data_IF_888326055021
#
_entry.id   IF_888326055021
#
_cell.length_a   1.000
_cell.length_b   1.000
_cell.length_c   1.000
_cell.angle_alpha   90.00
_cell.angle_beta   90.00
_cell.angle_gamma   90.00
#
_symmetry.space_group_name_H-M   'P 1'
#
loop_
_entity.id
_entity.type
_entity.pdbx_description
1 polymer ?
#
# COMPACT_ATOMS: atom_id res chain seq x y z
N UNK A 1 -22.47 -41.85 4.56
CA UNK A 1 -22.53 -40.41 4.77
C UNK A 1 -21.61 -40.01 4.72
N UNK A 2 -21.14 -39.54 3.28
CA UNK A 2 -19.99 -38.99 2.89
C UNK A 2 -19.79 -37.63 3.11
N UNK A 3 -18.81 -36.45 3.45
CA UNK A 3 -18.65 -35.90 3.36
C UNK A 3 -17.93 -35.12 2.54
N UNK A 4 -18.51 -34.51 1.49
CA UNK A 4 -18.71 -33.17 0.77
C UNK A 4 -17.39 -32.65 1.06
N UNK A 5 -15.94 -32.56 0.72
CA UNK A 5 -14.78 -31.70 1.06
C UNK A 5 -15.24 -30.64 -0.18
N UNK A 6 -15.86 -29.78 0.02
CA UNK A 6 -15.65 -28.69 -0.65
C UNK A 6 -14.68 -28.11 -0.92
N UNK A 7 -13.67 -28.81 -2.00
CA UNK A 7 -12.80 -28.03 -2.70
C UNK A 7 -12.90 -26.55 -2.91
N UNK A 8 -12.11 -25.98 -2.39
CA UNK A 8 -11.85 -24.20 -2.15
C UNK A 8 -11.60 -24.26 -3.96
N UNK A 9 -12.15 -23.69 -4.64
CA UNK A 9 -12.00 -23.38 -6.24
C UNK A 9 -11.06 -22.19 -5.65
N UNK A 10 -9.65 -22.18 -5.61
CA UNK A 10 -9.42 -21.07 -5.65
C UNK A 10 -9.25 -20.23 -7.12
N UNK A 11 -10.18 -19.35 -7.20
CA UNK A 11 -9.88 -19.35 -9.07
C UNK A 11 -9.99 -17.39 -8.37
N UNK A 12 -9.14 -16.48 -8.27
CA UNK A 12 -8.90 -15.19 -7.85
C UNK A 12 -8.95 -14.79 -9.66
N UNK A 13 -10.26 -13.99 -9.58
CA UNK A 13 -10.03 -13.55 -11.10
C UNK A 13 -9.29 -12.07 -10.96
N UNK A 14 -8.52 -12.41 -12.23
CA UNK A 14 -7.60 -10.87 -12.21
C UNK A 14 -8.30 -10.03 -12.71
N UNK A 15 -8.27 -8.51 -12.43
CA UNK A 15 -8.98 -7.47 -13.05
C UNK A 15 -8.16 -6.56 -13.38
N UNK A 16 -8.16 -5.39 -14.51
CA UNK A 16 -7.67 -4.47 -14.48
C UNK A 16 -8.47 -3.47 -13.59
N UNK A 17 -7.57 -2.77 -12.64
CA UNK A 17 -8.59 -1.92 -11.67
C UNK A 17 -9.54 -0.85 -12.18
N UNK A 18 -9.36 -0.26 -13.30
CA UNK A 18 -10.45 0.78 -13.97
C UNK A 18 -11.23 0.08 -15.10
N UNK A 19 -11.36 -1.38 -15.30
CA UNK A 19 -12.54 -2.20 -15.49
C UNK A 19 -13.67 -2.33 -13.75
N UNK A 20 -12.46 -2.62 -13.49
CA UNK A 20 -13.55 -3.34 -11.89
C UNK A 20 -14.29 -2.46 -11.65
N UNK A 21 -13.60 -0.72 -11.39
CA UNK A 21 -14.53 0.01 -10.86
C UNK A 21 -15.51 0.73 -11.27
N UNK A 22 -15.80 0.07 -13.01
CA UNK A 22 -16.74 0.33 -13.59
C UNK A 22 -17.81 -0.24 -12.99
N UNK A 23 -17.99 -1.79 -12.63
CA UNK A 23 -18.91 -2.68 -12.27
C UNK A 23 -18.91 -2.65 -10.86
N UNK A 24 -18.10 -2.13 -10.03
CA UNK A 24 -18.42 -2.33 -8.42
C UNK A 24 -18.05 -1.00 -7.86
N UNK A 25 -18.92 -0.91 -6.92
CA UNK A 25 -18.92 0.43 -5.81
C UNK A 25 -17.82 0.03 -4.47
N UNK A 26 -16.98 1.21 -4.64
CA UNK A 26 -16.44 1.01 -3.71
C UNK A 26 -16.15 1.66 -2.71
N UNK A 27 -17.47 2.11 -2.21
CA UNK A 27 -18.36 2.86 -1.03
C UNK A 27 -18.96 1.61 -0.36
N UNK A 28 -18.70 0.10 -0.85
CA UNK A 28 -19.69 -0.81 -0.19
C UNK A 28 -18.76 -1.66 0.32
N UNK A 29 -18.44 -2.28 1.05
CA UNK A 29 -17.57 -3.09 2.17
C UNK A 29 -17.16 -4.48 1.28
N UNK A 30 -18.57 -4.80 0.81
CA UNK A 30 -18.83 -6.31 0.11
C UNK A 30 -17.51 -6.32 -0.88
N UNK A 31 -17.14 -5.14 -2.13
CA UNK A 31 -16.88 -4.93 -2.71
C UNK A 31 -15.47 -4.68 -2.89
N UNK A 32 -15.24 -3.85 -1.82
CA UNK A 32 -13.59 -3.73 -1.24
C UNK A 32 -12.70 -4.80 -1.02
N UNK A 33 -13.83 -5.99 0.04
CA UNK A 33 -12.80 -7.12 0.32
C UNK A 33 -12.79 -7.94 -0.77
N UNK A 34 -13.02 -7.53 -1.63
CA UNK A 34 -12.35 -8.19 -2.99
C UNK A 34 -11.14 -7.41 -3.52
N UNK A 35 -10.51 -6.39 -3.08
CA UNK A 35 -9.38 -5.90 -3.53
C UNK A 35 -8.22 -6.34 -2.61
N UNK A 36 -7.64 -7.47 -3.71
CA UNK A 36 -6.56 -8.26 -2.97
C UNK A 36 -5.25 -7.95 -3.90
N UNK A 37 -4.23 -6.75 -3.57
CA UNK A 37 -3.19 -6.44 -4.33
C UNK A 37 -2.34 -7.98 -4.29
N UNK A 38 -1.81 -8.05 -5.17
CA UNK A 38 -0.99 -9.69 -5.27
C UNK A 38 0.43 -9.25 -4.92
N UNK A 39 0.94 -9.63 -3.90
CA UNK A 39 2.54 -9.59 -3.15
C UNK A 39 3.13 -10.61 -2.87
N UNK A 40 4.22 -10.27 -3.28
CA UNK A 40 5.15 -11.79 -2.79
C UNK A 40 4.95 -12.67 -1.62
N UNK A 41 3.71 -12.03 -0.45
CA UNK A 41 2.96 -12.64 0.71
C UNK A 41 2.31 -13.71 0.41
N UNK A 42 1.50 -13.33 -0.36
CA UNK A 42 0.10 -13.45 -0.60
C UNK A 42 -0.02 -14.69 -2.23
N UNK A 43 0.53 -14.70 -2.89
CA UNK A 43 0.24 -15.25 -4.00
C UNK A 43 0.22 -16.84 -3.84
N UNK A 44 0.78 -17.39 -2.62
CA UNK A 44 0.37 -18.88 -3.04
C UNK A 44 -0.98 -19.12 -2.01
N UNK A 45 -1.85 -18.25 -1.72
CA UNK A 45 -3.37 -18.18 -1.54
C UNK A 45 -4.49 -17.80 -2.44
N UNK A 46 -3.23 -17.85 -3.68
CA UNK A 46 -4.17 -17.43 -5.40
C UNK A 46 -4.24 -18.02 -6.33
N UNK A 47 -3.08 -19.59 -6.09
CA UNK A 47 -2.94 -20.37 -6.64
C UNK A 47 -2.18 -20.41 -8.00
N UNK A 48 -1.68 -19.28 -7.59
CA UNK A 48 -0.25 -18.93 -8.85
C UNK A 48 0.97 -19.71 -8.63
N UNK A 49 1.51 -20.27 -9.68
CA UNK A 49 2.98 -21.01 -9.26
C UNK A 49 3.84 -20.54 -9.16
N UNK A 50 5.16 -21.37 -8.35
CA UNK A 50 6.53 -20.39 -8.00
C UNK A 50 7.04 -19.60 -9.59
N UNK A 51 6.98 -20.67 -10.39
CA UNK A 51 7.56 -20.31 -11.88
C UNK A 51 6.69 -19.06 -11.95
N UNK A 52 5.32 -18.88 -11.90
CA UNK A 52 4.56 -17.92 -12.43
C UNK A 52 5.10 -16.47 -11.60
N UNK A 53 5.82 -16.56 -10.28
CA UNK A 53 6.21 -15.45 -9.62
C UNK A 53 7.60 -15.08 -10.08
N UNK A 54 8.34 -15.86 -10.30
CA UNK A 54 9.73 -15.88 -10.50
C UNK A 54 9.65 -15.34 -11.73
N UNK A 55 8.73 -15.16 -12.69
CA UNK A 55 9.04 -14.56 -14.06
C UNK A 55 8.97 -12.58 -13.88
N UNK A 56 8.60 -12.38 -12.54
CA UNK A 56 7.65 -10.86 -11.94
C UNK A 56 6.32 -10.36 -12.65
N UNK A 57 5.89 -11.29 -13.45
CA UNK A 57 4.99 -10.77 -14.34
C UNK A 57 3.83 -10.26 -13.26
N UNK A 58 3.63 -10.98 -12.11
CA UNK A 58 2.47 -10.66 -11.28
C UNK A 58 2.72 -10.45 -9.81
N UNK A 59 4.33 -9.72 -9.75
CA UNK A 59 4.61 -8.81 -8.69
C UNK A 59 4.54 -7.05 -8.89
N UNK A 60 4.07 -6.84 -7.52
CA UNK A 60 3.85 -5.39 -7.66
C UNK A 60 4.96 -4.88 -7.11
N UNK A 61 5.52 -3.51 -7.87
CA UNK A 61 5.97 -2.80 -7.27
C UNK A 61 5.86 -2.80 -5.31
N UNK A 62 6.75 -2.10 -4.50
CA UNK A 62 6.77 -1.69 -3.38
C UNK A 62 5.48 -0.89 -3.14
N UNK A 63 5.76 0.18 -3.69
CA UNK A 63 5.01 1.36 -3.30
C UNK A 63 3.33 0.76 -3.68
N UNK A 64 3.07 -0.26 -4.38
CA UNK A 64 1.80 -0.60 -4.65
C UNK A 64 1.52 -1.42 -3.70
N UNK A 65 2.47 -2.56 -3.40
CA UNK A 65 2.03 -3.34 -2.19
C UNK A 65 2.04 -2.52 -1.06
N UNK A 66 2.24 -1.48 -0.85
CA UNK A 66 2.00 -0.43 0.76
C UNK A 66 0.47 -0.07 0.32
N UNK A 67 0.43 0.46 -1.10
CA UNK A 67 -0.77 1.70 -1.00
C UNK A 67 -2.28 1.06 -0.93
N UNK A 68 -1.95 -0.26 -1.76
CA UNK A 68 -3.73 -0.71 -2.21
C UNK A 68 -3.90 -1.30 -0.84
N UNK A 69 -3.55 -2.03 0.54
CA UNK A 69 -3.78 -2.40 1.12
C UNK A 69 -4.32 -0.92 2.15
N UNK A 70 -3.08 0.17 2.23
CA UNK A 70 -3.98 1.12 3.24
C UNK A 70 -4.74 1.71 2.47
N UNK A 71 -4.70 2.07 0.98
CA UNK A 71 -6.02 2.33 0.70
C UNK A 71 -7.22 1.57 1.12
N UNK A 72 -7.25 0.27 1.23
CA UNK A 72 -8.28 -0.56 1.72
C UNK A 72 -9.00 0.33 3.07
N UNK A 73 -8.26 -0.44 3.88
CA UNK A 73 -8.28 0.33 5.11
C UNK A 73 -8.55 1.53 5.44
N UNK A 74 -8.36 2.45 4.61
CA UNK A 74 -8.62 3.72 4.90
C UNK A 74 -10.01 3.99 4.37
N UNK A 75 -10.33 3.42 3.44
CA UNK A 75 -11.68 3.09 2.91
C UNK A 75 -13.06 2.62 3.65
N UNK A 76 -12.77 1.33 4.06
CA UNK A 76 -13.27 0.90 5.21
C UNK A 76 -13.68 1.96 6.37
N UNK A 77 -12.82 2.60 6.79
CA UNK A 77 -12.95 3.17 7.99
C UNK A 77 -14.04 4.41 7.93
N UNK A 78 -13.63 4.98 6.47
CA UNK A 78 -14.35 6.06 6.02
C UNK A 78 -15.95 5.56 5.60
N UNK A 79 -16.41 4.55 5.15
CA UNK A 79 -17.45 3.69 5.33
C UNK A 79 -18.52 3.39 6.31
N UNK A 80 -17.80 3.30 7.33
CA UNK A 80 -18.16 3.11 9.24
C UNK A 80 -18.29 4.37 9.59
N UNK A 81 -17.30 5.37 9.37
CA UNK A 81 -17.88 6.55 9.33
C UNK A 81 -19.17 7.29 8.94
N UNK A 82 -19.02 6.86 7.75
CA UNK A 82 -20.24 7.45 6.91
C UNK A 82 -21.65 6.90 7.41
N UNK A 83 -21.84 5.45 7.64
CA UNK A 83 -22.79 4.72 8.24
C UNK A 83 -23.17 4.99 9.78
N UNK A 84 -22.75 5.36 10.44
CA UNK A 84 -22.63 5.79 11.94
C UNK A 84 -22.14 4.29 12.48
N UNK A 85 -21.47 3.14 11.70
CA UNK A 85 -20.72 2.57 12.40
C UNK A 85 -19.44 2.27 13.39
N UNK A 86 -18.76 3.68 13.14
CA UNK A 86 -17.17 3.61 13.58
C UNK A 86 -16.88 4.09 15.06
N UNK A 87 -16.52 3.03 15.67
CA UNK A 87 -16.65 3.35 17.25
C UNK A 87 -14.91 3.75 17.08
N UNK A 88 -14.63 5.07 17.33
CA UNK A 88 -13.24 5.41 18.12
C UNK A 88 -13.11 4.62 19.05
N UNK A 89 -13.37 3.81 20.35
CA UNK A 89 -12.66 3.48 21.29
C UNK A 89 -12.64 2.43 20.67
N UNK A 90 -12.89 1.20 20.49
CA UNK A 90 -12.64 -0.24 19.84
C UNK A 90 -11.29 -0.03 18.89
N UNK A 91 -11.07 1.14 18.17
CA UNK A 91 -10.39 1.56 17.20
C UNK A 91 -8.99 1.34 17.61
N UNK A 92 -8.98 2.55 19.04
CA UNK A 92 -8.61 2.74 19.55
C UNK A 92 -7.59 1.93 20.80
N UNK A 93 -8.33 0.91 20.73
CA UNK A 93 -7.46 -0.10 21.83
C UNK A 93 -6.92 -1.23 20.86
N UNK A 94 -7.29 -1.38 19.48
CA UNK A 94 -6.98 -2.22 18.57
C UNK A 94 -5.55 -1.88 18.25
N UNK A 95 -5.52 -0.54 18.23
CA UNK A 95 -4.27 0.40 17.36
C UNK A 95 -3.37 0.08 18.99
N UNK A 96 -3.66 0.37 20.39
CA UNK A 96 -2.85 0.12 21.43
C UNK A 96 -2.15 -1.73 21.55
N UNK A 97 -2.99 -2.15 21.21
CA UNK A 97 -3.02 -3.55 21.16
C UNK A 97 -2.03 -4.31 20.03
N UNK A 98 -1.90 -3.66 19.06
CA UNK A 98 -1.31 -3.72 17.71
C UNK A 98 0.20 -2.55 17.80
N UNK A 99 0.57 -1.67 18.87
CA UNK A 99 0.91 -0.37 18.22
C UNK A 99 2.34 -0.76 17.60
N UNK A 100 3.31 -2.07 18.31
CA UNK A 100 4.29 -2.17 17.55
C UNK A 100 3.99 -2.52 16.12
N UNK A 101 3.04 -3.26 15.22
CA UNK A 101 2.40 -3.92 14.70
C UNK A 101 2.20 -2.15 13.61
N UNK A 102 1.71 -1.34 13.96
CA UNK A 102 1.28 -0.38 13.34
C UNK A 102 2.26 0.95 13.02
N UNK A 103 3.10 0.71 14.21
CA UNK A 103 4.40 1.77 13.67
C UNK A 103 5.28 1.23 12.60
N UNK A 104 5.48 -0.07 12.80
CA UNK A 104 6.10 -1.01 11.21
C UNK A 104 5.52 -0.79 10.42
N UNK A 105 3.82 -1.00 10.17
CA UNK A 105 3.50 -0.57 9.34
C UNK A 105 3.18 1.09 8.39
N UNK A 106 2.93 2.02 9.70
CA UNK A 106 2.88 3.15 9.22
C UNK A 106 3.88 3.78 9.40
N UNK A 107 4.77 3.92 10.38
CA UNK A 107 5.94 5.10 10.66
C UNK A 107 7.48 4.44 10.46
N UNK A 108 7.86 3.27 9.89
CA UNK A 108 8.74 2.96 9.09
C UNK A 108 9.73 3.59 8.11
N UNK A 109 10.47 4.02 8.21
CA UNK A 109 11.29 4.89 7.87
C UNK A 109 11.42 6.58 8.04
N UNK A 110 10.25 6.47 9.55
CA UNK A 110 10.35 8.00 10.10
C UNK A 110 11.34 7.88 11.23
N UNK A 111 11.77 9.31 11.06
CA UNK A 111 12.53 9.85 12.33
C UNK A 111 12.63 9.06 13.48
N UNK A 112 10.91 9.03 14.04
CA UNK A 112 10.40 8.61 15.34
C UNK A 112 10.50 7.47 15.56
N UNK A 113 10.56 6.83 14.20
CA UNK A 113 10.15 5.02 14.46
C UNK A 113 11.37 4.40 14.84
N UNK A 114 11.40 4.41 15.84
CA UNK A 114 12.63 3.17 16.56
C UNK A 114 12.48 1.73 16.13
N UNK A 115 13.02 1.37 14.96
CA UNK A 115 13.05 -0.14 14.93
C UNK A 115 13.67 -0.70 16.08
N UNK A 116 13.19 -2.03 16.61
CA UNK A 116 13.73 -2.52 17.63
C UNK A 116 13.88 -4.15 17.14
N UNK A 117 14.88 -4.67 16.58
CA UNK A 117 14.94 -5.70 15.99
C UNK A 117 15.19 -6.94 17.17
N UNK A 118 14.78 -7.03 18.54
CA UNK A 118 14.35 -7.69 19.15
C UNK A 118 13.08 -8.40 19.68
N UNK A 119 11.97 -7.32 18.87
CA UNK A 119 10.78 -6.62 19.20
C UNK A 119 9.74 -7.03 17.84
N UNK A 120 10.28 -8.29 17.06
CA UNK A 120 9.27 -8.24 15.88
C UNK A 120 7.80 -8.23 15.82
N UNK A 121 7.07 -7.72 15.74
CA UNK A 121 5.37 -7.90 15.69
C UNK A 121 5.18 -9.49 15.85
N UNK A 122 3.97 -10.18 16.52
CA UNK A 122 3.36 -11.07 16.53
C UNK A 122 2.96 -11.36 15.19
N UNK A 123 2.98 -12.33 14.57
CA UNK A 123 2.27 -12.70 13.28
C UNK A 123 3.18 -12.35 11.87
N UNK A 124 4.56 -11.53 12.15
CA UNK A 124 5.76 -11.20 11.16
C UNK A 124 6.59 -11.90 11.03
N UNK A 125 7.02 -12.33 10.30
CA UNK A 125 8.50 -13.00 10.39
C UNK A 125 9.40 -12.09 10.00
N UNK A 126 10.92 -12.37 10.68
CA UNK A 126 12.37 -11.72 10.30
C UNK A 126 12.39 -11.15 9.16
N UNK A 127 12.10 -11.51 8.01
CA UNK A 127 12.23 -11.37 6.35
C UNK A 127 11.18 -10.41 6.39
N UNK A 128 9.69 -10.53 6.42
CA UNK A 128 9.59 -9.73 6.56
C UNK A 128 9.43 -8.18 7.63
N UNK A 129 9.90 -8.12 8.15
CA UNK A 129 9.88 -7.59 9.65
C UNK A 129 10.80 -6.37 8.70
N UNK A 130 11.87 -6.87 8.16
CA UNK A 130 13.08 -6.17 7.59
C UNK A 130 13.02 -5.50 6.08
N UNK A 131 12.10 -6.33 5.88
CA UNK A 131 11.47 -5.44 4.37
C UNK A 131 10.57 -4.60 4.84
N UNK A 132 9.43 -4.45 5.77
CA UNK A 132 8.66 -3.50 5.66
C UNK A 132 9.32 -2.18 6.63
N UNK A 133 10.52 -2.65 7.47
CA UNK A 133 11.36 -1.16 8.44
C UNK A 133 12.02 -0.76 7.37
N UNK A 134 12.29 -1.06 6.35
CA UNK A 134 13.52 -0.90 5.44
C UNK A 134 12.82 -0.48 3.64
N UNK A 135 13.13 -1.53 3.15
CA UNK A 135 12.98 -1.53 1.89
C UNK A 135 11.27 -0.77 1.02
N UNK A 136 10.46 -1.43 1.89
CA UNK A 136 8.87 -1.00 1.97
C UNK A 136 8.57 0.14 3.16
N UNK A 137 9.15 0.63 3.63
CA UNK A 137 9.09 1.75 4.76
C UNK A 137 8.19 3.27 3.76
N UNK A 138 7.57 2.89 4.69
CA UNK A 138 6.34 4.44 4.08
C UNK A 138 6.64 5.80 4.20
N UNK A 139 7.82 6.06 4.89
CA UNK A 139 8.24 7.05 5.65
C UNK A 139 9.88 7.37 5.02
N UNK A 140 9.88 8.56 4.25
CA UNK A 140 11.49 9.10 3.93
C UNK A 140 11.77 10.08 4.77
N UNK A 141 12.89 9.94 5.67
CA UNK A 141 13.66 10.73 6.40
C UNK A 141 15.25 10.97 6.27
N UNK A 142 15.46 12.32 6.78
CA UNK A 142 17.13 12.50 6.61
C UNK A 142 17.37 11.87 7.89
N UNK A 143 16.79 11.31 8.86
CA UNK A 143 17.36 11.04 10.13
C UNK A 143 16.74 11.76 11.18
N UNK A 144 17.05 11.01 12.09
CA UNK A 144 16.93 11.36 13.75
C UNK A 144 16.27 12.81 13.77
N UNK A 145 15.54 13.82 14.54
CA UNK A 145 14.74 14.89 14.25
C UNK A 145 14.45 15.67 13.06
N UNK A 146 14.23 15.01 11.72
CA UNK A 146 14.08 15.24 10.67
C UNK A 146 12.45 15.86 11.26
N UNK A 147 12.09 16.67 11.17
CA UNK A 147 10.08 17.56 10.68
C UNK A 147 9.87 17.69 9.66
N UNK A 148 10.71 17.21 8.36
CA UNK A 148 10.21 17.42 6.97
C UNK A 148 10.20 16.09 6.60
N UNK A 149 9.85 15.07 6.75
CA UNK A 149 9.21 13.81 6.02
C UNK A 149 8.38 13.83 5.09
N UNK A 150 8.82 12.89 4.21
CA UNK A 150 7.66 12.29 3.03
C UNK A 150 7.08 11.38 3.54
N UNK A 151 5.67 11.36 3.04
CA UNK A 151 5.31 10.24 3.22
C UNK A 151 4.60 9.41 1.86
N UNK A 152 4.57 8.11 2.17
CA UNK A 152 3.68 7.77 0.51
C UNK A 152 2.28 7.76 0.61
N UNK A 153 1.90 7.77 1.90
CA UNK A 153 0.23 7.67 2.42
C UNK A 153 -1.02 9.06 2.41
N UNK A 154 0.57 9.83 2.95
CA UNK A 154 -0.35 11.42 2.54
C UNK A 154 -0.14 11.80 1.41
N UNK A 155 0.94 11.41 0.68
CA UNK A 155 0.92 11.53 -0.98
C UNK A 155 -0.11 11.79 -1.98
N UNK A 156 -0.12 10.14 -2.01
CA UNK A 156 -1.30 9.83 -2.77
C UNK A 156 -2.88 9.32 -2.04
N UNK A 157 -2.97 8.62 -0.59
CA UNK A 157 -4.58 8.62 -0.32
C UNK A 157 -5.42 9.78 -0.14
N UNK A 158 -6.33 9.99 -0.61
CA UNK A 158 -7.31 11.12 0.26
C UNK A 158 -8.36 10.48 1.45
N UNK A 159 -8.29 10.87 2.36
CA UNK A 159 -8.19 10.32 3.41
C UNK A 159 -9.93 10.81 4.06
N UNK A 160 -10.75 11.64 3.13
CA UNK A 160 -11.70 12.51 3.33
C UNK A 160 -13.31 11.56 2.68
N UNK A 161 -14.22 11.85 3.50
CA UNK A 161 -15.11 10.92 3.23
C UNK A 161 -16.11 11.40 2.03
N UNK A 162 -15.85 12.86 1.25
CA UNK A 162 -16.04 12.89 0.23
C UNK A 162 -15.50 12.26 -0.97
N UNK A 163 -14.12 11.41 -0.33
CA UNK A 163 -13.66 10.67 -1.31
C UNK A 163 -14.32 9.13 -1.76
N UNK A 164 -15.52 8.96 -0.96
CA UNK A 164 -16.37 7.91 -0.88
C UNK A 164 -17.20 8.24 -2.14
N UNK A 165 -17.43 9.27 -2.99
CA UNK A 165 -18.11 9.60 -3.87
C UNK A 165 -17.76 9.73 -4.93
N UNK A 166 -16.38 9.03 -5.13
CA UNK A 166 -15.51 9.23 -5.97
C UNK A 166 -15.57 7.63 -6.90
N UNK A 167 -15.67 7.26 -7.25
CA UNK A 167 -15.84 5.27 -7.92
C UNK A 167 -14.51 5.35 -8.67
N UNK A 168 -13.72 6.07 -8.66
CA UNK A 168 -12.27 6.16 -9.52
C UNK A 168 -10.94 6.10 -8.87
N UNK A 169 -11.06 6.58 -7.53
CA UNK A 169 -10.42 6.66 -6.79
C UNK A 169 -8.62 6.23 -6.53
N UNK A 170 -9.08 4.68 -6.48
CA UNK A 170 -7.88 4.04 -6.49
C UNK A 170 -7.02 3.84 -7.85
N UNK A 171 -7.87 3.66 -9.06
CA UNK A 171 -7.59 3.86 -10.07
C UNK A 171 -6.24 5.23 -10.36
N UNK A 172 -6.87 6.09 -9.79
CA UNK A 172 -6.38 7.93 -10.24
C UNK A 172 -5.10 7.87 -8.69
N UNK A 173 -5.63 6.75 -7.90
CA UNK A 173 -4.19 7.38 -6.80
C UNK A 173 -3.10 6.46 -7.74
N UNK A 174 -3.18 5.23 -7.85
CA UNK A 174 -1.74 4.60 -8.66
C UNK A 174 -1.75 5.31 -10.08
N UNK A 175 -2.53 5.78 -10.82
CA UNK A 175 -2.15 6.52 -11.70
C UNK A 175 -1.58 7.82 -11.38
N UNK A 176 -1.93 8.14 -10.21
CA UNK A 176 -0.62 9.49 -9.75
C UNK A 176 0.94 9.35 -9.73
N UNK A 177 0.57 7.77 -8.54
CA UNK A 177 1.99 7.39 -8.47
C UNK A 177 2.79 6.76 -9.97
N UNK A 178 2.31 6.11 -10.91
CA UNK A 178 2.49 6.13 -12.06
C UNK A 178 3.33 7.65 -12.74
N UNK A 179 2.60 8.12 -12.66
CA UNK A 179 2.70 9.89 -13.30
C UNK A 179 4.12 10.63 -12.67
N UNK A 180 4.23 10.36 -11.00
CA UNK A 180 5.31 10.50 -10.53
C UNK A 180 6.43 9.72 -11.05
N UNK A 181 6.58 8.33 -10.99
CA UNK A 181 7.25 7.56 -11.18
C UNK A 181 7.69 7.70 -12.61
N UNK A 182 6.82 8.29 -13.46
CA UNK A 182 7.41 8.33 -14.60
C UNK A 182 8.51 9.77 -15.61
N UNK A 183 7.78 10.48 -14.59
CA UNK A 183 8.11 12.31 -14.17
C UNK A 183 10.14 12.14 -13.57
N UNK A 184 10.08 11.37 -12.25
CA UNK A 184 11.16 11.01 -11.62
C UNK A 184 12.07 10.40 -12.50
N UNK A 185 11.59 9.71 -13.40
CA UNK A 185 12.88 8.21 -14.31
C UNK A 185 13.17 9.25 -15.58
N UNK A 186 12.64 10.87 -15.85
CA UNK A 186 13.05 11.72 -17.07
C UNK A 186 14.46 12.40 -16.74
N UNK A 187 15.35 12.12 -17.81
CA UNK A 187 16.52 12.94 -17.86
C UNK A 187 16.34 14.74 -17.42
N UNK A 188 16.92 15.70 -16.94
CA UNK A 188 17.01 16.49 -16.60
C UNK A 188 16.98 17.66 -18.04
N UNK A 189 17.95 16.87 -19.03
CA UNK A 189 17.35 17.52 -20.16
C UNK A 189 16.49 17.32 -20.59
N UNK A 190 15.60 16.80 -20.66
CA UNK A 190 13.92 16.62 -21.04
C UNK A 190 13.14 17.06 -20.01
N UNK A 191 13.03 17.72 -19.16
CA UNK A 191 11.76 18.29 -18.42
C UNK A 191 11.96 19.56 -18.84
N UNK A 192 10.48 20.13 -19.35
CA UNK A 192 10.30 21.01 -19.20
C UNK A 192 9.99 21.74 -17.93
N UNK A 193 9.23 23.42 -18.03
CA UNK A 193 9.61 24.24 -17.03
C UNK A 193 8.17 23.81 -16.12
N UNK A 194 7.13 22.69 -16.13
CA UNK A 194 6.12 22.25 -15.46
C UNK A 194 6.57 20.82 -15.10
N UNK A 195 7.09 20.55 -15.99
CA UNK A 195 8.19 18.71 -15.02
C UNK A 195 8.84 19.21 -13.83
N UNK A 196 9.87 20.46 -14.13
CA UNK A 196 10.92 21.23 -13.27
C UNK A 196 10.36 21.06 -11.77
N UNK A 197 9.35 22.21 -12.19
CA UNK A 197 7.90 22.60 -11.14
C UNK A 197 7.17 21.60 -10.48
N UNK A 198 7.15 19.96 -11.29
CA UNK A 198 6.59 19.13 -10.27
C UNK A 198 7.78 18.49 -9.70
N UNK A 199 8.72 17.98 -10.28
CA UNK A 199 9.83 17.59 -9.86
C UNK A 199 10.03 17.95 -7.96
N UNK A 200 10.20 19.71 -8.48
CA UNK A 200 10.27 20.60 -6.64
C UNK A 200 9.23 20.17 -5.95
N UNK A 201 8.00 19.78 -6.21
CA UNK A 201 7.00 19.53 -5.68
C UNK A 201 7.42 18.24 -4.79
N UNK A 202 7.73 17.41 -5.33
CA UNK A 202 8.00 15.97 -4.67
C UNK A 202 8.98 15.66 -3.76
N UNK A 203 10.29 16.88 -4.04
CA UNK A 203 11.06 17.61 -3.13
C UNK A 203 12.13 15.90 -2.68
N UNK A 204 13.36 15.75 -2.15
CA UNK A 204 14.38 15.11 -2.72
C UNK A 204 14.07 13.55 -2.14
N UNK A 205 13.09 14.03 -0.66
CA UNK A 205 12.85 12.64 -0.07
C UNK A 205 11.98 12.42 -0.67
N UNK A 206 10.86 12.67 -1.24
CA UNK A 206 9.95 12.17 -2.37
C UNK A 206 10.69 11.11 -3.32
N UNK A 207 11.60 11.98 -3.86
CA UNK A 207 12.27 11.22 -5.17
C UNK A 207 13.07 9.71 -4.62
N UNK A 208 13.69 10.20 -3.15
CA UNK A 208 14.46 9.00 -2.69
C UNK A 208 13.70 7.71 -2.36
N UNK A 209 12.29 8.17 -1.19
CA UNK A 209 11.26 6.81 -1.36
C UNK A 209 11.00 6.40 -2.56
N UNK A 210 10.68 7.10 -3.33
CA UNK A 210 9.65 6.77 -4.59
C UNK A 210 10.76 5.86 -5.46
N UNK A 211 11.51 5.91 -5.73
CA UNK A 211 13.00 5.03 -6.47
C UNK A 211 13.34 3.94 -5.27
N UNK A 212 12.68 3.93 -4.32
CA UNK A 212 13.13 2.82 -3.04
C UNK A 212 11.95 1.83 -3.22
N UNK A 213 10.84 2.32 -3.60
CA UNK A 213 9.74 1.77 -3.21
C UNK A 213 9.12 1.09 -4.92
N UNK A 214 10.20 1.76 -6.12
CA UNK A 214 9.72 1.41 -7.28
C UNK A 214 10.34 -0.24 -7.26
N UNK A 215 10.93 -0.88 -6.56
CA UNK A 215 11.39 -1.90 -6.45
C UNK A 215 10.71 -2.99 -6.59
N UNK A 216 10.43 -4.34 -7.35
CA UNK A 216 9.79 -5.06 -7.23
C UNK A 216 10.23 -6.40 -6.39
N UNK A 217 10.24 -6.76 -5.20
CA UNK A 217 10.54 -7.82 -4.58
C UNK A 217 10.03 -9.12 -4.46
N UNK A 218 11.09 -9.70 -4.99
CA UNK A 218 10.91 -11.79 -5.59
C UNK A 218 11.30 -11.92 -3.93
N UNK A 219 10.37 -12.88 -3.50
CA UNK A 219 10.45 -14.06 -2.82
C UNK A 219 10.83 -15.06 -3.25
N UNK A 220 11.93 -15.84 -2.45
CA UNK A 220 12.31 -17.19 -3.05
C UNK A 220 11.56 -18.37 -2.07
#
# INVERSE_FOLDING_TARGET
MSKSSTKLKSTADLYHIQCFEKIADFAQTDFLDRVLPMTGTNWRLRGMSLTSMGDGNYSLPGAVERLVPQWVSTRKRLIEKRDGLYDEAEQKEWENEHADLMALMLKAGSSEYKAQPARIPSGVDEATYRLLSEELAPNESDGPGDTQEWNLFKTYINPTVEALNDPHDLSRMLLSWCNDMALISKDDNDLDEQDKAAKVRIGDKGIRGLKRLAVIHKRY
#
